data_IF_371727589883
#
_entry.id   IF_371727589883
#
_cell.length_a   1.000
_cell.length_b   1.000
_cell.length_c   1.000
_cell.angle_alpha   90.00
_cell.angle_beta   90.00
_cell.angle_gamma   90.00
#
_symmetry.space_group_name_H-M   'P 1'
#
loop_
_entity.id
_entity.type
_entity.pdbx_description
1 polymer ?
#
# COMPACT_ATOMS: atom_id res chain seq x y z
N UNK A 1 -2.11 14.16 -9.72
CA UNK A 1 -2.76 13.86 -8.18
C UNK A 1 -1.67 12.45 -8.14
N UNK A 2 -2.05 12.68 -6.99
CA UNK A 2 -1.36 11.61 -5.47
C UNK A 2 -1.99 10.23 -5.21
N UNK A 3 -1.18 9.63 -5.05
CA UNK A 3 -2.65 8.43 -4.28
C UNK A 3 -1.28 7.47 -3.30
N UNK A 4 -2.22 7.15 -2.12
CA UNK A 4 -2.07 5.85 -1.48
C UNK A 4 -2.40 4.62 -1.77
N UNK A 5 -1.91 3.39 -1.71
CA UNK A 5 -2.38 2.50 -2.12
C UNK A 5 -1.53 1.49 -0.95
N UNK A 6 -2.65 0.27 -0.89
CA UNK A 6 -2.24 -0.75 -0.42
C UNK A 6 -2.19 -2.05 -1.08
N UNK A 7 -1.41 -3.13 -0.99
CA UNK A 7 -1.24 -4.83 -1.44
C UNK A 7 -1.01 -5.12 -0.55
N UNK A 8 -1.34 -6.48 -0.86
CA UNK A 8 -1.74 -7.38 0.12
C UNK A 8 -0.80 -8.73 -0.48
N UNK A 9 0.08 -9.44 -0.24
CA UNK A 9 0.86 -10.36 -0.73
C UNK A 9 -0.52 -11.22 -1.31
N UNK A 10 -0.50 -12.12 -2.12
CA UNK A 10 -1.37 -12.95 -2.40
C UNK A 10 -0.96 -14.80 -1.58
N UNK A 11 0.56 -14.85 -1.49
CA UNK A 11 1.30 -15.73 -1.00
C UNK A 11 1.64 -16.04 0.37
N UNK A 12 2.04 -14.70 0.84
CA UNK A 12 2.03 -14.27 2.39
C UNK A 12 1.69 -13.54 2.56
N UNK A 13 1.40 -13.96 4.61
CA UNK A 13 0.64 -12.96 5.58
C UNK A 13 1.24 -11.28 5.72
N UNK A 14 1.46 -10.99 4.62
CA UNK A 14 1.92 -9.55 4.54
C UNK A 14 1.74 -8.52 3.65
N UNK A 15 2.05 -7.30 3.52
CA UNK A 15 0.85 -5.93 3.39
C UNK A 15 1.70 -4.76 3.42
N UNK A 16 1.50 -4.36 2.51
CA UNK A 16 2.17 -2.99 2.39
C UNK A 16 1.30 -1.32 1.75
N UNK A 17 1.80 -0.57 2.61
CA UNK A 17 1.53 0.67 2.36
C UNK A 17 2.51 1.45 1.37
N UNK A 18 2.17 2.20 0.42
CA UNK A 18 3.18 2.89 -0.38
C UNK A 18 2.43 4.52 -0.84
N UNK A 19 2.77 5.12 -1.75
CA UNK A 19 2.24 6.33 -2.38
C UNK A 19 3.42 6.50 -3.19
N UNK A 20 2.58 6.80 -4.43
CA UNK A 20 3.15 7.45 -6.07
C UNK A 20 2.19 8.51 -6.41
N UNK A 21 2.40 8.74 -7.42
CA UNK A 21 1.75 9.47 -8.69
C UNK A 21 1.13 8.43 -9.60
N UNK A 22 2.05 7.70 -9.71
CA UNK A 22 0.81 6.35 -10.76
C UNK A 22 1.19 5.25 -9.74
N UNK A 23 0.13 4.76 -9.90
CA UNK A 23 -0.44 3.20 -8.90
C UNK A 23 -0.10 2.22 -9.65
N UNK A 24 -0.57 2.27 -11.40
CA UNK A 24 -0.23 1.08 -11.86
C UNK A 24 0.82 0.98 -11.90
N UNK A 25 1.78 2.02 -12.92
CA UNK A 25 3.25 1.36 -12.54
C UNK A 25 4.17 0.86 -11.62
N UNK A 26 3.45 1.38 -9.97
CA UNK A 26 4.27 1.00 -9.28
C UNK A 26 3.61 -0.73 -9.14
N UNK A 27 2.74 -0.94 -8.92
CA UNK A 27 1.74 -1.98 -8.78
C UNK A 27 2.62 -3.07 -9.76
N UNK A 28 2.91 -2.91 -10.94
CA UNK A 28 3.78 -3.64 -11.89
C UNK A 28 5.06 -4.23 -11.47
N UNK A 29 5.80 -3.09 -11.04
CA UNK A 29 7.77 -2.68 -10.49
C UNK A 29 7.19 -3.62 -9.36
N UNK A 30 6.26 -3.74 -8.01
CA UNK A 30 5.97 -4.69 -7.08
C UNK A 30 6.43 -6.21 -7.47
N UNK A 31 5.31 -6.49 -8.18
CA UNK A 31 4.89 -7.75 -8.99
C UNK A 31 6.14 -8.01 -10.02
N UNK A 32 7.04 -7.23 -10.73
CA UNK A 32 8.55 -7.75 -11.47
C UNK A 32 9.31 -7.92 -10.52
N UNK A 33 9.66 -7.72 -9.21
CA UNK A 33 10.74 -7.77 -8.04
C UNK A 33 11.53 -6.78 -8.30
N UNK A 34 11.25 -5.40 -8.86
CA UNK A 34 12.07 -4.71 -8.67
C UNK A 34 12.18 -3.81 -7.51
N UNK A 35 11.08 -4.01 -6.56
CA UNK A 35 11.84 -3.50 -5.24
C UNK A 35 12.80 -4.39 -4.15
N UNK A 36 13.16 -4.21 -3.95
CA UNK A 36 14.31 -4.89 -3.59
C UNK A 36 13.92 -5.75 -1.92
N UNK A 37 13.51 -4.57 -1.01
CA UNK A 37 12.43 -4.75 0.27
C UNK A 37 11.33 -5.72 -0.27
N UNK A 38 10.66 -5.52 -1.06
CA UNK A 38 9.45 -6.32 -1.48
C UNK A 38 9.22 -7.80 -2.36
N UNK A 39 9.98 -7.56 -2.81
CA UNK A 39 10.17 -8.90 -4.37
C UNK A 39 10.17 -10.13 -3.46
N UNK A 40 10.71 -10.41 -2.21
CA UNK A 40 10.12 -11.69 -1.81
C UNK A 40 8.43 -11.80 -1.14
N UNK A 41 8.26 -10.55 -1.01
CA UNK A 41 6.54 -11.07 -0.87
C UNK A 41 5.68 -10.96 -2.35
N UNK A 42 5.82 -11.06 -3.37
CA UNK A 42 5.44 -10.77 -4.31
C UNK A 42 4.81 -12.13 -4.88
N UNK A 43 3.78 -12.54 -5.19
CA UNK A 43 3.06 -11.97 -6.03
C UNK A 43 2.39 -10.90 -5.17
N UNK A 44 1.39 -9.56 -5.47
CA UNK A 44 1.02 -9.12 -5.04
C UNK A 44 -0.89 -8.69 -5.21
N UNK A 45 -1.71 -8.22 -4.73
CA UNK A 45 -3.09 -7.72 -5.57
C UNK A 45 -3.05 -6.61 -4.82
N UNK A 46 -3.69 -5.44 -5.57
CA UNK A 46 -3.65 -4.13 -5.35
C UNK A 46 -5.13 -4.14 -4.42
N UNK A 47 -5.66 -3.90 -3.36
CA UNK A 47 -6.01 -4.11 -2.29
C UNK A 47 -7.22 -2.64 -2.21
N UNK A 48 -6.54 -1.32 -2.48
CA UNK A 48 -7.55 -0.32 -2.23
C UNK A 48 -6.48 1.41 -2.69
N UNK A 49 -7.03 1.77 -3.10
CA UNK A 49 -6.24 3.31 -3.07
C UNK A 49 -7.04 4.62 -2.61
N UNK A 50 -6.44 5.48 -2.14
CA UNK A 50 -6.97 6.77 -1.72
C UNK A 50 -5.88 7.91 -2.72
N UNK A 51 -6.87 8.67 -3.83
CA UNK A 51 -6.48 9.89 -4.35
C UNK A 51 -6.63 11.05 -3.45
N UNK A 52 -5.33 11.82 -3.61
CA UNK A 52 -5.28 13.09 -2.79
C UNK A 52 -4.57 14.21 -4.16
N UNK A 53 -4.56 15.37 -3.92
CA UNK A 53 -4.29 16.44 -4.88
C UNK A 53 -2.56 16.39 -4.70
N UNK A 54 -2.16 16.76 -3.90
CA UNK A 54 -0.69 16.78 -3.74
C UNK A 54 -0.12 15.51 -3.00
N UNK A 55 1.47 15.27 -3.13
CA UNK A 55 2.34 14.36 -2.86
C UNK A 55 2.42 14.46 -1.32
N UNK A 56 2.39 15.97 -0.96
CA UNK A 56 2.61 15.80 0.71
C UNK A 56 1.44 15.49 1.37
N UNK A 57 -0.11 15.51 0.83
CA UNK A 57 -1.38 14.52 1.41
C UNK A 57 -1.02 13.26 1.59
N UNK A 58 -0.36 12.56 0.03
CA UNK A 58 -0.12 11.32 0.22
C UNK A 58 0.83 11.02 1.55
N UNK A 59 1.75 11.74 1.45
CA UNK A 59 3.01 10.98 2.57
C UNK A 59 2.51 11.07 3.92
N UNK A 60 2.02 12.33 4.28
CA UNK A 60 1.04 12.41 5.76
C UNK A 60 -0.07 11.42 6.14
N UNK A 61 -0.62 10.98 4.77
CA UNK A 61 -1.56 9.48 4.72
C UNK A 61 -0.41 8.17 5.34
N UNK A 62 0.21 8.47 3.90
CA UNK A 62 1.09 6.81 4.00
C UNK A 62 1.40 6.81 5.32
N UNK A 63 2.14 7.64 6.11
CA UNK A 63 2.45 7.95 7.22
C UNK A 63 1.58 7.60 8.24
N UNK A 64 0.71 7.97 8.46
CA UNK A 64 -1.06 7.83 9.25
C UNK A 64 -1.12 6.80 9.37
N UNK A 65 -1.24 5.93 8.10
CA UNK A 65 -1.78 4.68 7.61
C UNK A 65 -0.61 3.47 8.36
N UNK A 66 0.64 3.99 8.46
CA UNK A 66 1.61 3.35 8.90
C UNK A 66 1.47 3.22 10.47
N UNK A 67 0.99 3.89 11.56
CA UNK A 67 1.06 4.33 12.79
C UNK A 67 -0.04 4.35 13.40
N UNK A 68 -0.19 3.85 15.01
CA UNK A 68 -0.97 4.67 15.59
C UNK A 68 -2.52 3.40 15.37
N UNK A 69 -3.48 4.76 15.66
CA UNK A 69 -4.77 4.78 15.26
C UNK A 69 -4.89 4.53 13.58
N UNK A 70 -4.02 4.86 12.87
CA UNK A 70 -4.05 4.61 11.35
C UNK A 70 -3.93 3.15 10.97
N UNK A 71 -2.67 2.54 11.67
CA UNK A 71 -2.74 1.22 11.22
C UNK A 71 -3.87 0.31 11.99
N UNK A 72 -4.41 0.68 12.67
CA UNK A 72 -5.92 0.12 13.39
C UNK A 72 -6.88 0.67 11.69
N UNK A 73 -7.50 1.20 11.81
CA UNK A 73 -8.13 1.48 10.44
C UNK A 73 -7.82 1.23 9.37
N UNK A 74 -6.58 1.25 8.88
CA UNK A 74 -6.10 -0.01 7.43
C UNK A 74 -5.88 -1.62 7.62
N UNK A 75 -5.65 -1.75 8.90
CA UNK A 75 -6.02 -3.36 9.01
C UNK A 75 -7.68 -3.84 9.22
N UNK A 76 -8.48 -3.15 10.16
CA UNK A 76 -10.06 -2.91 9.92
C UNK A 76 -10.80 -3.26 9.01
N UNK A 77 -10.14 -1.41 8.04
CA UNK A 77 -11.43 -0.98 7.10
C UNK A 77 -10.77 -1.37 5.88
N UNK A 78 -9.31 -1.62 5.50
CA UNK A 78 -9.00 -1.71 4.31
C UNK A 78 -8.45 -2.96 3.97
N UNK A 79 -8.09 -3.52 5.01
CA UNK A 79 -7.04 -5.00 4.63
C UNK A 79 -8.35 -6.07 5.13
N UNK A 80 -9.14 -5.66 5.79
CA UNK A 80 -10.03 -6.18 6.21
C UNK A 80 -9.91 -7.74 7.48
N UNK A 81 -8.49 -7.50 8.09
CA UNK A 81 -7.87 -8.46 8.52
C UNK A 81 -8.98 -9.12 9.48
N UNK A 82 -9.26 -10.44 9.93
CA UNK A 82 -9.87 -11.12 11.01
C UNK A 82 -9.20 -11.30 11.97
N UNK A 83 -9.61 -11.07 13.10
CA UNK A 83 -8.32 -10.72 14.39
C UNK A 83 -9.17 -12.21 15.03
#
# INVERSE_FOLDING_TARGET
MYYVYFLKSINQDFYYIGSTSDVKRRFFEHNDGRSQSTKHYAPFELVSYIAVKTRKQANDLERYFKTGSGSAVANKRIFCKNY
#
